data_IF_360359260056
#
_entry.id   IF_360359260056
#
_cell.length_a   1.000
_cell.length_b   1.000
_cell.length_c   1.000
_cell.angle_alpha   90.00
_cell.angle_beta   90.00
_cell.angle_gamma   90.00
#
_symmetry.space_group_name_H-M   'P 1'
#
loop_
_entity.id
_entity.type
_entity.pdbx_description
1 polymer ?
#
# COMPACT_ATOMS: atom_id res chain seq x y z
N UNK A 1 4.05 30.87 -4.93
CA UNK A 1 5.57 31.08 -4.53
C UNK A 1 6.13 30.50 -5.86
N UNK A 2 7.11 31.64 -6.31
CA UNK A 2 8.09 32.07 -7.16
C UNK A 2 9.21 31.04 -7.33
N UNK A 3 9.66 30.37 -7.85
CA UNK A 3 11.07 29.89 -8.04
C UNK A 3 11.70 30.99 -8.75
N UNK A 4 12.98 31.79 -7.91
CA UNK A 4 13.94 32.28 -8.50
C UNK A 4 15.32 31.27 -8.83
N UNK A 5 15.40 31.46 -10.38
CA UNK A 5 16.20 30.84 -10.50
C UNK A 5 17.38 31.87 -10.65
N UNK A 6 18.78 31.23 -9.68
CA UNK A 6 19.66 31.98 -9.36
C UNK A 6 20.56 31.44 -10.64
N UNK A 7 20.64 32.96 -11.39
CA UNK A 7 21.34 33.01 -12.94
C UNK A 7 23.30 33.57 -12.24
N UNK A 8 23.89 32.71 -11.48
CA UNK A 8 25.22 32.72 -11.91
C UNK A 8 26.18 31.89 -12.59
N UNK A 9 26.11 31.89 -13.81
CA UNK A 9 26.95 30.95 -14.96
C UNK A 9 28.40 32.41 -15.14
N UNK A 10 29.33 32.13 -14.39
CA UNK A 10 29.96 33.13 -14.56
C UNK A 10 31.36 32.84 -15.26
N UNK A 11 31.26 31.94 -16.94
CA UNK A 11 31.90 31.29 -17.67
C UNK A 11 31.39 31.80 -19.25
N UNK A 12 30.63 32.85 -19.40
CA UNK A 12 30.68 33.61 -20.86
C UNK A 12 31.89 34.54 -20.70
N UNK A 13 33.06 34.37 -21.35
CA UNK A 13 33.90 35.08 -21.69
C UNK A 13 35.43 34.77 -22.51
N UNK A 14 35.58 33.69 -22.41
CA UNK A 14 36.93 32.87 -22.67
C UNK A 14 37.67 32.89 -24.02
N UNK A 15 36.44 32.80 -24.97
CA UNK A 15 37.10 32.47 -26.43
C UNK A 15 37.02 34.10 -27.59
N UNK A 16 38.18 35.03 -26.82
CA UNK A 16 38.09 36.10 -27.44
C UNK A 16 39.58 35.90 -27.92
N UNK A 17 40.12 35.18 -28.49
CA UNK A 17 41.53 34.94 -29.00
C UNK A 17 41.39 34.41 -30.45
N UNK A 18 41.58 34.98 -31.74
CA UNK A 18 41.70 34.53 -32.95
C UNK A 18 41.52 33.26 -33.02
N UNK A 19 40.56 32.86 -33.65
CA UNK A 19 40.41 31.65 -34.27
C UNK A 19 41.53 30.61 -35.14
N UNK A 20 42.19 30.15 -35.12
CA UNK A 20 43.05 29.34 -35.40
C UNK A 20 42.28 28.45 -35.66
N UNK A 21 41.62 27.94 -37.14
CA UNK A 21 41.03 26.77 -37.34
C UNK A 21 41.63 25.53 -37.21
N UNK A 22 41.29 24.98 -35.75
CA UNK A 22 41.52 23.76 -35.41
C UNK A 22 41.17 22.41 -36.44
N UNK A 23 42.65 21.77 -36.87
CA UNK A 23 42.38 20.71 -37.84
C UNK A 23 43.29 19.54 -37.22
N UNK A 24 42.55 18.36 -37.37
CA UNK A 24 43.00 17.14 -37.10
C UNK A 24 42.84 15.93 -38.21
N UNK A 25 44.14 15.77 -38.77
CA UNK A 25 44.01 14.85 -39.72
C UNK A 25 43.82 13.44 -39.78
N UNK A 26 44.34 12.95 -38.78
CA UNK A 26 44.09 11.10 -38.17
C UNK A 26 44.85 11.19 -37.36
N UNK A 27 44.96 10.10 -36.13
CA UNK A 27 45.55 8.97 -35.22
C UNK A 27 46.45 8.07 -36.12
N UNK A 28 47.97 7.91 -36.14
CA UNK A 28 48.43 6.66 -36.28
C UNK A 28 48.80 5.92 -35.80
N UNK A 29 48.24 4.74 -35.88
CA UNK A 29 49.04 3.75 -34.64
C UNK A 29 50.36 3.20 -34.68
N UNK A 30 51.48 3.28 -34.22
CA UNK A 30 52.98 3.03 -34.74
C UNK A 30 52.97 1.57 -33.66
N UNK A 31 54.11 0.79 -34.41
CA UNK A 31 54.58 -0.18 -33.55
C UNK A 31 55.92 0.75 -33.19
N UNK A 32 56.20 -0.29 -31.52
CA UNK A 32 57.72 0.37 -30.96
C UNK A 32 58.84 0.46 -32.08
N UNK A 33 59.44 -0.13 -32.95
CA UNK A 33 60.12 0.04 -34.00
C UNK A 33 59.68 1.36 -35.20
N UNK A 34 58.49 1.93 -34.69
CA UNK A 34 58.88 3.10 -35.98
C UNK A 34 59.03 4.61 -34.76
N UNK A 35 58.78 4.56 -33.53
CA UNK A 35 58.90 5.29 -33.13
C UNK A 35 60.46 6.25 -32.98
N UNK A 36 61.47 5.40 -33.20
CA UNK A 36 62.69 5.95 -33.70
C UNK A 36 62.71 6.70 -34.81
N UNK A 37 62.19 6.21 -35.71
CA UNK A 37 61.94 7.07 -37.37
C UNK A 37 60.96 8.18 -37.31
N UNK A 38 60.60 9.14 -36.32
CA UNK A 38 60.12 10.10 -36.46
C UNK A 38 60.17 11.10 -35.66
N UNK A 39 61.07 12.18 -36.54
CA UNK A 39 61.52 13.75 -35.73
C UNK A 39 62.85 13.63 -37.02
N UNK A 40 63.24 12.70 -37.43
CA UNK A 40 64.41 12.56 -38.06
C UNK A 40 64.65 12.91 -39.78
N UNK A 41 63.33 12.91 -40.51
CA UNK A 41 63.39 12.48 -41.93
C UNK A 41 61.80 12.39 -42.43
N UNK A 42 61.60 13.91 -42.90
CA UNK A 42 60.34 13.46 -44.08
C UNK A 42 59.48 12.81 -44.64
N UNK A 43 58.08 13.08 -44.31
CA UNK A 43 56.94 12.01 -45.15
C UNK A 43 57.26 11.93 -46.45
N UNK A 44 58.14 10.80 -46.59
CA UNK A 44 58.26 10.43 -48.14
C UNK A 44 57.60 9.92 -49.10
N UNK A 45 56.37 8.96 -47.88
CA UNK A 45 55.63 8.36 -48.54
C UNK A 45 54.11 8.96 -48.66
N UNK A 46 53.61 10.37 -48.01
CA UNK A 46 52.47 10.85 -47.85
C UNK A 46 52.36 11.29 -49.52
N UNK A 47 51.00 11.02 -49.97
CA UNK A 47 50.47 11.52 -51.31
C UNK A 47 50.44 12.68 -51.42
N UNK A 48 51.15 13.40 -52.66
CA UNK A 48 51.25 14.71 -53.02
C UNK A 48 50.05 15.60 -52.12
N UNK A 49 49.00 15.24 -52.24
CA UNK A 49 48.02 16.37 -52.37
C UNK A 49 47.56 16.48 -50.82
N UNK A 50 48.16 15.58 -50.15
CA UNK A 50 47.94 15.47 -48.44
C UNK A 50 49.02 16.20 -47.84
N UNK A 51 50.29 16.16 -48.70
CA UNK A 51 51.27 16.89 -48.29
C UNK A 51 51.51 18.53 -48.73
N UNK A 52 50.36 19.28 -49.85
CA UNK A 52 50.27 19.90 -49.89
C UNK A 52 48.97 20.64 -48.57
N UNK A 53 48.44 19.70 -48.16
CA UNK A 53 47.53 20.04 -47.34
C UNK A 53 48.41 20.47 -45.97
N UNK A 54 48.96 19.56 -45.55
CA UNK A 54 49.71 19.64 -44.62
C UNK A 54 50.65 20.94 -44.40
N UNK A 55 51.64 21.24 -45.31
CA UNK A 55 52.15 22.25 -45.24
C UNK A 55 51.63 23.79 -45.41
N UNK A 56 50.02 23.95 -46.20
CA UNK A 56 49.24 24.58 -46.45
C UNK A 56 48.43 25.20 -44.91
N UNK A 57 48.30 24.05 -44.10
CA UNK A 57 47.67 23.96 -42.41
C UNK A 57 48.53 24.29 -41.27
N UNK A 58 49.93 24.43 -41.77
CA UNK A 58 50.82 24.26 -40.54
C UNK A 58 50.44 23.13 -39.92
N UNK A 59 50.25 21.65 -40.22
CA UNK A 59 50.47 21.00 -39.24
C UNK A 59 51.50 20.54 -38.76
N UNK A 60 51.66 20.18 -37.38
CA UNK A 60 52.86 19.20 -36.63
C UNK A 60 52.40 18.17 -36.24
N UNK A 61 54.20 17.14 -35.79
CA UNK A 61 53.87 16.21 -35.21
C UNK A 61 53.85 16.26 -33.55
N UNK A 62 52.58 15.69 -33.09
CA UNK A 62 52.43 16.05 -31.76
C UNK A 62 52.49 14.66 -31.15
N UNK A 63 52.52 14.49 -29.36
CA UNK A 63 52.05 13.17 -29.45
C UNK A 63 50.65 13.72 -27.74
N UNK A 64 49.68 12.82 -28.36
CA UNK A 64 48.54 13.17 -27.20
C UNK A 64 49.05 12.40 -25.96
N UNK A 65 48.79 13.21 -25.31
CA UNK A 65 49.24 13.13 -23.65
C UNK A 65 48.50 11.90 -22.85
N UNK A 66 47.22 11.72 -23.48
CA UNK A 66 46.03 10.65 -23.03
C UNK A 66 45.92 9.38 -23.63
N UNK A 67 45.89 9.02 -24.76
CA UNK A 67 46.18 8.26 -25.83
C UNK A 67 47.69 7.77 -25.88
N UNK A 68 48.78 8.39 -25.71
CA UNK A 68 49.93 8.87 -26.09
C UNK A 68 50.34 8.12 -27.57
N UNK A 69 48.92 8.41 -28.51
CA UNK A 69 49.38 8.59 -30.15
C UNK A 69 50.22 9.54 -30.63
N UNK A 70 50.81 8.91 -31.32
CA UNK A 70 50.92 9.89 -32.61
C UNK A 70 49.95 10.95 -33.02
N UNK A 71 49.88 12.18 -33.35
CA UNK A 71 48.67 12.89 -34.08
C UNK A 71 49.32 14.21 -35.17
N UNK A 72 49.00 14.60 -36.09
CA UNK A 72 49.17 15.42 -37.03
C UNK A 72 48.02 16.84 -36.69
N UNK A 73 48.40 18.13 -35.87
CA UNK A 73 47.39 18.79 -36.07
C UNK A 73 47.82 20.13 -35.65
N UNK A 74 47.37 21.28 -36.17
CA UNK A 74 48.47 22.55 -36.34
C UNK A 74 47.90 23.66 -35.38
N UNK A 75 47.67 23.25 -34.12
CA UNK A 75 47.65 23.38 -32.68
C UNK A 75 47.84 22.45 -31.53
N UNK A 76 48.83 22.43 -31.23
CA UNK A 76 49.52 21.17 -30.22
C UNK A 76 48.77 21.69 -28.62
N UNK A 77 48.83 23.03 -28.60
CA UNK A 77 48.64 23.42 -27.40
C UNK A 77 47.02 23.40 -27.01
N UNK A 78 46.34 24.04 -27.79
CA UNK A 78 44.52 23.68 -28.23
C UNK A 78 44.25 22.18 -28.10
N UNK A 79 44.81 21.29 -28.57
CA UNK A 79 44.43 20.09 -28.44
C UNK A 79 44.73 19.44 -26.98
N UNK A 80 46.00 19.61 -26.49
CA UNK A 80 46.18 19.58 -24.90
C UNK A 80 45.63 19.76 -24.12
N UNK A 81 44.98 21.35 -24.49
CA UNK A 81 44.02 21.60 -23.53
C UNK A 81 42.88 21.10 -23.30
N UNK A 82 42.30 20.85 -25.24
CA UNK A 82 40.74 20.18 -24.52
C UNK A 82 41.27 19.03 -24.18
N UNK A 83 42.42 18.00 -24.14
CA UNK A 83 42.13 16.83 -23.56
C UNK A 83 42.61 16.78 -22.26
N UNK A 84 43.35 17.62 -21.36
CA UNK A 84 43.09 18.10 -20.03
C UNK A 84 41.43 18.27 -19.62
N UNK A 85 41.08 19.18 -20.56
CA UNK A 85 39.21 19.39 -20.26
C UNK A 85 38.67 17.86 -20.45
N UNK A 86 38.56 17.01 -21.43
CA UNK A 86 38.14 16.11 -21.53
C UNK A 86 38.73 15.13 -20.12
N UNK A 87 39.67 15.18 -19.84
CA UNK A 87 39.54 14.07 -18.71
C UNK A 87 39.52 14.57 -17.21
N UNK A 88 39.09 16.04 -16.82
CA UNK A 88 38.75 16.72 -16.27
C UNK A 88 37.30 15.94 -16.12
N UNK A 89 36.29 16.44 -17.01
CA UNK A 89 35.03 15.99 -17.29
C UNK A 89 34.97 14.71 -17.16
N UNK A 90 36.06 13.51 -17.39
CA UNK A 90 35.85 12.35 -17.47
C UNK A 90 35.72 11.93 -15.59
N UNK A 91 36.74 12.40 -15.30
CA UNK A 91 37.03 12.02 -13.48
C UNK A 91 35.81 12.61 -12.86
N UNK A 92 35.14 14.15 -13.35
CA UNK A 92 33.68 14.70 -12.97
C UNK A 92 32.57 13.15 -12.78
N UNK A 93 32.72 12.96 -13.90
CA UNK A 93 31.31 11.88 -14.60
C UNK A 93 32.08 10.44 -13.57
N UNK A 94 33.21 10.08 -13.55
CA UNK A 94 33.18 8.96 -12.77
C UNK A 94 33.19 9.54 -11.06
N UNK A 95 33.28 9.95 -10.32
CA UNK A 95 32.86 10.58 -8.99
C UNK A 95 31.51 10.83 -8.91
N UNK A 96 30.42 11.41 -10.24
CA UNK A 96 29.51 11.53 -9.81
C UNK A 96 28.44 10.21 -10.14
N UNK A 97 29.00 8.96 -11.16
CA UNK A 97 28.57 7.83 -11.00
C UNK A 97 29.10 7.19 -9.50
N UNK A 98 30.03 7.20 -9.01
CA UNK A 98 30.30 6.50 -7.91
C UNK A 98 29.34 6.96 -6.62
N UNK A 99 29.10 8.40 -6.30
CA UNK A 99 28.10 9.39 -6.08
C UNK A 99 26.77 8.72 -6.02
N UNK A 100 25.90 8.73 -7.23
CA UNK A 100 24.79 7.58 -7.61
C UNK A 100 24.65 6.21 -7.19
N UNK A 101 25.84 6.04 -7.54
CA UNK A 101 25.51 4.14 -7.07
C UNK A 101 25.59 4.35 -5.28
N UNK A 102 26.35 5.32 -4.35
CA UNK A 102 26.19 5.07 -3.11
C UNK A 102 24.99 5.46 -2.29
N UNK A 103 24.25 6.68 -3.37
CA UNK A 103 22.92 7.52 -2.94
C UNK A 103 21.93 6.46 -3.24
N UNK A 104 22.24 5.19 -4.92
CA UNK A 104 21.33 4.71 -4.73
C UNK A 104 21.23 3.13 -3.74
N UNK A 105 22.58 2.65 -3.42
CA UNK A 105 22.68 1.69 -2.56
C UNK A 105 22.13 2.21 -1.00
N UNK A 106 21.80 3.29 -0.73
CA UNK A 106 21.72 3.61 0.49
C UNK A 106 19.74 3.89 0.43
N UNK A 107 19.53 4.48 -0.61
CA UNK A 107 17.97 4.45 -0.64
C UNK A 107 17.32 3.04 -0.56
N UNK A 108 17.73 2.57 -0.94
CA UNK A 108 17.32 0.59 -1.20
C UNK A 108 17.77 0.06 0.11
N UNK A 109 18.63 0.63 0.69
CA UNK A 109 18.50 0.11 2.20
C UNK A 109 17.44 0.73 3.33
N UNK A 110 17.09 1.96 2.79
CA UNK A 110 15.80 2.55 3.68
C UNK A 110 14.39 2.25 3.27
N UNK A 111 14.59 2.08 1.67
CA UNK A 111 13.29 0.49 1.56
C UNK A 111 13.26 -0.04 2.38
N UNK A 112 13.94 -1.09 2.28
CA UNK A 112 13.91 -2.14 3.13
C UNK A 112 13.78 -2.55 4.45
N UNK A 113 14.53 -1.25 5.10
CA UNK A 113 14.00 -1.11 6.16
C UNK A 113 12.83 -0.73 6.80
N UNK A 114 12.01 0.47 5.87
CA UNK A 114 10.73 0.97 5.69
C UNK A 114 9.39 -0.53 5.87
N UNK A 115 10.20 -1.21 4.77
CA UNK A 115 9.29 -2.49 4.29
C UNK A 115 8.88 -3.30 5.34
N UNK A 116 10.17 -3.96 6.11
CA UNK A 116 10.45 -4.24 7.51
C UNK A 116 9.32 -3.73 8.26
N UNK A 117 9.60 -2.28 8.70
CA UNK A 117 8.79 -1.43 9.81
C UNK A 117 7.38 -1.50 9.03
N UNK A 118 7.11 -1.86 7.74
CA UNK A 118 5.53 -1.60 7.54
C UNK A 118 4.85 -2.59 8.50
N UNK A 119 5.25 -3.93 7.24
CA UNK A 119 4.97 -5.16 7.94
C UNK A 119 4.99 -5.21 9.43
N UNK A 120 5.75 -4.95 10.30
CA UNK A 120 5.94 -5.04 11.79
C UNK A 120 4.46 -4.61 12.33
N UNK A 121 4.45 -2.91 11.43
CA UNK A 121 2.73 -2.32 11.98
C UNK A 121 1.68 -2.98 11.60
N UNK A 122 1.63 -3.54 10.45
CA UNK A 122 0.39 -4.01 10.39
C UNK A 122 0.03 -5.71 10.91
N UNK A 123 1.39 -6.33 11.46
CA UNK A 123 1.22 -7.55 12.53
C UNK A 123 0.86 -7.09 13.93
N UNK A 124 1.11 -5.68 14.23
CA UNK A 124 0.64 -5.23 15.69
C UNK A 124 -0.24 -5.00 15.36
N UNK A 125 -0.95 -4.29 14.19
CA UNK A 125 -2.12 -3.75 13.78
C UNK A 125 -3.22 -4.50 13.89
N UNK A 126 -3.13 -6.05 13.46
CA UNK A 126 -3.68 -7.10 13.23
C UNK A 126 -3.95 -7.83 15.02
N UNK A 127 -2.99 -7.93 15.52
CA UNK A 127 -2.96 -8.60 16.86
C UNK A 127 -3.75 -7.79 17.69
N UNK A 128 -3.77 -6.49 18.08
CA UNK A 128 -5.04 -5.16 18.35
C UNK A 128 -6.17 -5.68 18.25
N UNK A 129 -6.53 -5.65 17.17
CA UNK A 129 -7.88 -6.36 16.51
C UNK A 129 -7.96 -7.94 17.04
N UNK A 130 -7.83 -8.65 16.69
CA UNK A 130 -7.51 -10.09 17.68
C UNK A 130 -8.00 -9.84 18.71
N UNK A 131 -7.19 -9.22 19.69
CA UNK A 131 -7.60 -9.30 21.08
C UNK A 131 -8.93 -8.42 21.42
N UNK A 132 -9.16 -7.34 20.75
CA UNK A 132 -10.34 -6.75 20.68
C UNK A 132 -11.53 -7.59 20.49
N UNK A 133 -11.62 -8.99 19.54
CA UNK A 133 -12.70 -9.85 19.34
C UNK A 133 -13.01 -10.62 20.23
N UNK A 134 -11.47 -10.94 20.82
CA UNK A 134 -11.51 -11.69 22.33
C UNK A 134 -12.58 -11.09 23.43
N UNK A 135 -12.16 -9.64 23.77
CA UNK A 135 -12.74 -8.79 24.13
C UNK A 135 -14.22 -8.66 24.25
N UNK A 136 -14.46 -8.70 22.86
CA UNK A 136 -16.15 -8.74 22.36
C UNK A 136 -16.74 -9.97 23.04
N UNK A 137 -16.18 -11.19 22.81
CA UNK A 137 -16.49 -12.14 23.00
C UNK A 137 -17.08 -12.54 24.36
N UNK A 138 -16.12 -11.91 25.66
CA UNK A 138 -16.10 -12.12 27.05
C UNK A 138 -17.32 -11.25 27.28
N UNK A 139 -17.61 -10.30 26.44
CA UNK A 139 -18.32 -8.96 26.99
C UNK A 139 -19.70 -10.01 26.51
N UNK A 140 -20.13 -10.16 25.33
CA UNK A 140 -20.87 -11.11 25.13
C UNK A 140 -21.58 -12.47 25.78
N UNK A 141 -20.74 -12.77 26.02
CA UNK A 141 -21.03 -13.89 27.50
C UNK A 141 -21.29 -13.43 28.71
N UNK A 142 -20.59 -12.34 29.32
CA UNK A 142 -21.17 -11.56 30.41
C UNK A 142 -22.46 -11.04 30.31
N UNK A 143 -22.83 -10.56 29.03
CA UNK A 143 -24.29 -9.91 28.86
C UNK A 143 -25.52 -11.25 28.83
N UNK A 144 -24.97 -12.00 28.40
CA UNK A 144 -26.07 -13.25 28.03
C UNK A 144 -26.08 -14.05 29.30
N UNK A 145 -24.82 -14.02 30.30
CA UNK A 145 -24.53 -15.13 31.45
C UNK A 145 -25.43 -13.88 32.40
N UNK A 146 -25.39 -12.78 32.80
CA UNK A 146 -25.87 -11.91 33.99
C UNK A 146 -26.95 -11.83 33.74
N UNK A 147 -28.00 -12.37 32.70
CA UNK A 147 -29.73 -12.54 32.55
C UNK A 147 -30.38 -14.02 32.68
N UNK A 148 -29.38 -14.59 33.30
CA UNK A 148 -29.62 -16.06 33.41
C UNK A 148 -29.43 -17.04 34.93
N UNK A 149 -29.10 -16.11 35.80
CA UNK A 149 -29.02 -16.47 37.06
C UNK A 149 -28.38 -17.46 36.95
N UNK A 150 -27.47 -17.92 36.69
CA UNK A 150 -26.54 -19.46 36.45
C UNK A 150 -25.19 -19.47 37.36
N UNK A 151 -24.72 -19.83 37.64
CA UNK A 151 -23.70 -19.73 38.25
C UNK A 151 -22.12 -20.94 37.46
N UNK A 152 -22.42 -21.41 36.56
CA UNK A 152 -21.79 -21.83 35.52
C UNK A 152 -19.96 -21.14 35.51
N UNK A 153 -18.98 -21.82 35.53
CA UNK A 153 -17.40 -21.24 35.56
C UNK A 153 -17.46 -21.08 33.89
N UNK A 154 -16.69 -20.48 33.23
CA UNK A 154 -15.88 -20.21 32.33
C UNK A 154 -14.49 -20.99 32.21
N UNK A 155 -14.25 -21.56 31.23
CA UNK A 155 -13.26 -22.08 30.73
C UNK A 155 -12.87 -21.21 29.41
N UNK A 156 -11.70 -20.52 29.50
CA UNK A 156 -10.77 -20.22 28.80
C UNK A 156 -9.43 -20.81 28.32
N UNK A 157 -9.53 -20.83 27.18
CA UNK A 157 -8.20 -21.31 26.47
C UNK A 157 -7.05 -20.26 26.86
N UNK A 158 -5.53 -20.92 27.93
CA UNK A 158 -4.77 -20.20 27.51
C UNK A 158 -4.13 -19.12 26.23
N UNK A 159 -4.36 -19.70 25.43
CA UNK A 159 -4.19 -19.16 24.29
C UNK A 159 -4.91 -17.82 23.74
N UNK A 160 -5.85 -18.12 23.75
CA UNK A 160 -7.09 -16.63 23.95
C UNK A 160 -6.79 -15.78 24.64
N UNK A 161 -6.64 -16.17 26.07
CA UNK A 161 -6.22 -15.33 27.26
C UNK A 161 -5.04 -14.64 26.77
N UNK A 162 -3.87 -15.30 25.76
CA UNK A 162 -2.83 -14.58 25.91
C UNK A 162 -3.21 -13.46 24.55
N UNK A 163 -4.00 -13.69 23.58
CA UNK A 163 -4.34 -12.54 22.45
C UNK A 163 -5.42 -11.55 22.85
N UNK A 164 -6.46 -11.95 24.02
CA UNK A 164 -6.61 -10.93 25.08
C UNK A 164 -5.78 -9.64 25.42
N UNK A 165 -4.74 -9.87 25.56
CA UNK A 165 -3.80 -9.11 26.87
C UNK A 165 -3.25 -8.04 25.49
N UNK A 166 -2.87 -8.23 23.83
CA UNK A 166 -2.42 -7.67 22.99
C UNK A 166 -3.42 -6.31 22.83
N UNK A 167 -5.12 -6.11 23.34
CA UNK A 167 -5.74 -5.82 22.89
C UNK A 167 -5.82 -4.02 22.42
N UNK A 168 -6.40 -3.10 21.92
CA UNK A 168 -6.56 -1.60 21.99
C UNK A 168 -7.57 -1.02 22.89
N UNK A 169 -6.88 -1.18 24.20
CA UNK A 169 -8.11 -0.78 25.00
C UNK A 169 -8.83 0.82 24.97
N UNK A 170 -8.14 1.25 24.09
CA UNK A 170 -8.65 2.80 23.75
C UNK A 170 -9.67 2.73 22.59
N UNK A 171 -9.76 1.88 21.42
CA UNK A 171 -9.96 1.79 20.25
C UNK A 171 -11.38 1.40 20.07
N UNK A 172 -12.12 0.56 20.98
CA UNK A 172 -13.23 -0.56 21.06
C UNK A 172 -13.50 -0.92 19.55
N UNK A 173 -12.80 -1.03 18.91
CA UNK A 173 -12.59 -1.63 17.28
C UNK A 173 -12.70 -2.97 16.88
N UNK A 174 -13.98 -3.69 16.69
CA UNK A 174 -13.83 -4.39 15.61
C UNK A 174 -13.93 -4.83 14.22
N UNK A 175 -12.63 -5.40 13.94
CA UNK A 175 -12.76 -5.62 12.24
C UNK A 175 -13.25 -6.89 11.68
N UNK A 176 -14.19 -6.81 10.67
CA UNK A 176 -15.12 -7.95 10.60
C UNK A 176 -14.59 -8.80 10.08
N UNK A 177 -13.39 -8.58 9.24
CA UNK A 177 -12.18 -9.34 8.53
C UNK A 177 -11.29 -10.44 9.48
N UNK A 178 -11.01 -9.77 10.07
CA UNK A 178 -10.11 -10.06 11.53
C UNK A 178 -11.41 -11.04 12.64
N UNK A 179 -12.50 -10.89 12.71
CA UNK A 179 -13.17 -11.90 13.16
C UNK A 179 -13.62 -13.21 12.14
N UNK A 180 -13.85 -12.96 11.21
CA UNK A 180 -13.85 -13.85 10.21
C UNK A 180 -12.88 -14.98 9.91
N UNK A 181 -11.17 -14.18 9.70
CA UNK A 181 -9.83 -14.95 9.96
C UNK A 181 -9.80 -15.29 11.27
N UNK A 182 -10.54 -14.95 12.81
CA UNK A 182 -10.55 -16.11 13.81
C UNK A 182 -12.03 -16.81 13.86
N UNK A 183 -12.94 -16.93 13.65
CA UNK A 183 -13.89 -18.34 12.85
C UNK A 183 -13.27 -18.92 11.95
N UNK A 184 -12.64 -18.69 11.25
CA UNK A 184 -11.48 -19.84 10.26
C UNK A 184 -10.54 -20.79 11.03
N UNK A 185 -10.31 -20.24 11.77
CA UNK A 185 -9.15 -20.35 13.00
C UNK A 185 -9.80 -21.57 13.84
N UNK A 186 -10.73 -20.96 14.80
CA UNK A 186 -11.28 -21.41 16.39
C UNK A 186 -12.70 -21.53 15.70
N UNK A 187 -13.36 -21.70 15.24
CA UNK A 187 -14.89 -21.64 14.85
C UNK A 187 -15.42 -22.23 16.09
N UNK A 188 -15.40 -22.71 16.68
CA UNK A 188 -16.30 -23.02 18.30
C UNK A 188 -16.50 -21.97 19.03
N UNK A 189 -15.20 -21.15 19.21
CA UNK A 189 -15.10 -19.57 19.80
C UNK A 189 -15.54 -18.78 19.16
N UNK A 190 -15.28 -18.53 17.94
CA UNK A 190 -15.59 -16.88 17.51
C UNK A 190 -16.58 -16.64 16.13
N UNK A 191 -17.20 -18.26 16.23
CA UNK A 191 -18.43 -18.38 14.64
C UNK A 191 -19.70 -17.85 15.57
N UNK A 192 -20.12 -17.92 16.41
CA UNK A 192 -20.94 -16.85 17.18
C UNK A 192 -21.33 -15.49 17.31
N UNK A 193 -19.69 -15.15 17.38
CA UNK A 193 -19.77 -13.64 17.12
C UNK A 193 -20.46 -12.99 15.58
N UNK A 194 -19.97 -14.04 14.41
CA UNK A 194 -20.71 -13.43 13.61
C UNK A 194 -22.05 -13.22 13.55
N UNK A 195 -22.65 -14.30 13.79
CA UNK A 195 -24.60 -14.38 14.22
C UNK A 195 -25.08 -13.24 15.07
N UNK A 196 -24.23 -13.22 16.17
CA UNK A 196 -24.74 -12.51 17.51
C UNK A 196 -24.78 -10.69 16.93
N UNK A 197 -23.46 -10.47 16.96
CA UNK A 197 -22.85 -9.36 16.91
C UNK A 197 -22.64 -8.61 14.98
N UNK A 198 -22.29 -9.75 13.91
CA UNK A 198 -22.52 -9.16 12.65
C UNK A 198 -23.56 -9.42 12.14
N UNK A 199 -25.15 -9.79 12.40
CA UNK A 199 -26.18 -9.98 11.97
C UNK A 199 -26.73 -11.20 11.47
N UNK A 200 -25.49 -12.36 10.92
CA UNK A 200 -25.46 -13.26 10.08
C UNK A 200 -24.28 -13.77 9.80
N UNK A 201 -24.13 -15.55 9.80
CA UNK A 201 -23.13 -16.18 9.88
C UNK A 201 -22.16 -16.35 8.62
N UNK A 202 -20.93 -16.46 8.41
CA UNK A 202 -20.52 -16.25 7.77
C UNK A 202 -20.14 -16.35 6.77
N UNK A 203 -20.77 -17.48 6.21
CA UNK A 203 -21.12 -18.01 4.86
C UNK A 203 -22.16 -17.17 4.12
N UNK A 204 -23.25 -16.38 4.87
CA UNK A 204 -23.64 -15.77 4.40
C UNK A 204 -22.95 -14.01 4.18
N UNK A 205 -22.58 -13.54 5.08
CA UNK A 205 -21.49 -12.77 5.14
C UNK A 205 -20.78 -12.04 4.06
N UNK A 206 -20.07 -13.35 3.75
CA UNK A 206 -19.20 -14.15 2.14
C UNK A 206 -19.62 -13.67 0.85
N UNK A 207 -21.10 -13.99 1.26
CA UNK A 207 -22.18 -14.17 -0.22
C UNK A 207 -22.45 -12.43 -0.22
N UNK A 208 -23.05 -11.83 0.95
CA UNK A 208 -23.41 -10.21 0.73
C UNK A 208 -22.71 -9.44 0.19
N UNK A 209 -21.16 -10.07 0.75
CA UNK A 209 -20.11 -8.82 0.39
C UNK A 209 -19.83 -8.94 -0.94
N UNK A 210 -19.78 -10.13 -1.86
CA UNK A 210 -19.25 -10.79 -2.88
C UNK A 210 -20.17 -10.22 -3.49
N UNK A 211 -21.14 -10.44 -3.10
CA UNK A 211 -22.02 -9.74 -4.32
C UNK A 211 -22.31 -8.56 -4.25
N UNK A 212 -22.04 -7.52 -3.13
CA UNK A 212 -21.82 -6.25 -3.24
C UNK A 212 -20.82 -5.36 -3.96
N UNK A 213 -20.59 -6.14 -5.49
CA UNK A 213 -19.30 -5.75 -6.21
C UNK A 213 -19.34 -4.02 -6.54
N UNK A 214 -20.28 -3.21 -6.12
CA UNK A 214 -20.08 -2.00 -6.66
C UNK A 214 -20.05 -1.39 -5.15
N UNK A 215 -19.63 -1.97 -3.87
CA UNK A 215 -20.16 -1.28 -2.55
C UNK A 215 -21.63 -0.06 -2.68
N UNK A 216 -22.17 -0.34 -3.34
CA UNK A 216 -23.25 0.40 -3.06
C UNK A 216 -24.01 0.95 -2.14
N UNK A 217 -24.35 -0.72 -1.64
CA UNK A 217 -25.12 -1.29 -0.99
C UNK A 217 -24.20 -0.81 0.91
N UNK A 218 -22.84 -0.82 0.52
CA UNK A 218 -21.74 -0.42 1.44
C UNK A 218 -22.36 -1.99 2.74
N UNK A 219 -22.07 -2.75 2.04
CA UNK A 219 -22.57 -4.07 2.68
C UNK A 219 -21.30 -4.47 4.18
N UNK A 220 -19.99 -4.70 4.07
CA UNK A 220 -18.98 -4.69 4.31
C UNK A 220 -18.99 -3.45 5.74
N UNK A 221 -19.14 -2.26 5.07
CA UNK A 221 -18.75 -1.12 5.80
C UNK A 221 -19.94 -1.12 6.84
N UNK A 222 -21.60 -1.85 6.77
CA UNK A 222 -22.17 -1.27 7.64
C UNK A 222 -22.66 -2.58 9.04
N UNK A 223 -21.77 -3.79 8.12
CA UNK A 223 -21.67 -5.00 8.77
C UNK A 223 -20.58 -4.39 10.17
N UNK A 224 -19.19 -3.97 9.54
CA UNK A 224 -18.34 -3.77 10.46
C UNK A 224 -18.57 -2.73 11.16
N UNK A 225 -19.83 -1.51 11.32
CA UNK A 225 -20.08 -0.44 11.74
C UNK A 225 -20.84 -0.89 12.89
N UNK A 226 -21.68 -2.10 12.40
CA UNK A 226 -22.66 -2.66 13.73
C UNK A 226 -21.70 -3.42 14.67
N UNK A 227 -20.71 -3.88 14.50
CA UNK A 227 -19.81 -4.64 15.08
C UNK A 227 -19.25 -3.59 16.37
N UNK A 228 -18.96 -2.05 15.76
CA UNK A 228 -17.96 -1.23 16.30
C UNK A 228 -19.64 -0.84 17.45
N UNK A 229 -20.09 -0.73 17.01
CA UNK A 229 -21.78 -0.20 17.78
C UNK A 229 -22.00 -1.04 18.64
N UNK A 230 -21.81 -2.42 18.62
CA UNK A 230 -22.15 -3.70 19.44
C UNK A 230 -20.87 -3.49 21.14
N UNK A 231 -19.66 -3.23 20.38
CA UNK A 231 -18.81 -2.93 21.98
C UNK A 231 -19.19 -1.53 22.31
N UNK A 232 -19.84 -0.84 22.11
CA UNK A 232 -20.54 0.26 22.40
C UNK A 232 -20.88 0.62 23.67
N UNK A 233 -22.35 -0.43 23.48
CA UNK A 233 -23.69 -1.03 24.18
C UNK A 233 -24.74 0.40 23.95
N UNK A 234 -24.60 0.78 22.33
CA UNK A 234 -25.17 2.17 22.69
C UNK A 234 -26.17 1.67 21.12
N UNK A 235 -26.03 0.51 20.74
CA UNK A 235 -27.07 0.09 19.60
C UNK A 235 -28.47 0.10 19.62
N UNK A 236 -29.12 0.63 20.52
CA UNK A 236 -30.63 0.00 20.85
C UNK A 236 -31.10 1.07 19.26
N UNK A 237 -30.90 2.41 18.76
CA UNK A 237 -31.79 2.75 18.09
C UNK A 237 -31.30 2.13 16.71
N UNK A 238 -30.05 1.69 16.70
CA UNK A 238 -29.44 1.36 14.97
C UNK A 238 -29.94 -0.54 15.24
N UNK A 239 -30.72 -1.00 15.96
CA UNK A 239 -30.71 -2.43 15.76
C UNK A 239 -31.62 -2.66 14.75
N UNK A 240 -33.11 -1.98 14.82
CA UNK A 240 -34.57 -2.75 14.04
C UNK A 240 -33.78 -1.86 12.52
N UNK A 241 -32.86 -0.90 12.53
CA UNK A 241 -32.72 -0.04 10.87
C UNK A 241 -31.32 -1.15 10.46
N UNK A 242 -30.46 -1.77 11.46
CA UNK A 242 -30.06 -2.69 10.66
C UNK A 242 -30.58 -4.00 10.25
N UNK A 243 -31.37 -4.33 11.07
CA UNK A 243 -31.90 -5.99 10.95
C UNK A 243 -33.11 -5.46 9.26
N UNK A 244 -33.82 -4.50 9.47
CA UNK A 244 -34.26 -3.97 7.96
C UNK A 244 -33.36 -3.73 6.44
N UNK A 245 -32.52 -3.03 7.06
CA UNK A 245 -30.99 -3.31 6.34
C UNK A 245 -30.63 -4.55 5.25
N UNK A 246 -30.60 -5.54 6.26
CA UNK A 246 -30.08 -6.74 6.41
C UNK A 246 -31.43 -7.53 5.39
N UNK A 247 -32.75 -7.16 5.83
CA UNK A 247 -33.52 -8.03 4.96
C UNK A 247 -33.20 -7.65 3.61
N UNK A 248 -33.16 -6.21 3.57
CA UNK A 248 -33.78 -5.64 2.26
C UNK A 248 -32.37 -6.52 0.68
N UNK A 249 -31.30 -6.22 1.57
CA UNK A 249 -29.64 -7.27 1.24
C UNK A 249 -30.13 -7.82 0.60
N UNK A 250 -30.52 -9.06 1.79
CA UNK A 250 -30.77 -10.73 1.69
C UNK A 250 -31.82 -11.07 0.00
N UNK A 251 -32.96 -9.64 0.42
CA UNK A 251 -34.07 -9.41 -0.95
C UNK A 251 -33.31 -9.41 -1.94
N UNK A 252 -32.53 -8.36 -2.11
CA UNK A 252 -32.00 -7.85 -3.33
C UNK A 252 -31.15 -8.53 -3.96
N UNK A 253 -30.09 -9.58 -2.99
CA UNK A 253 -29.53 -10.91 -3.45
C UNK A 253 -30.04 -12.00 -3.78
N UNK A 254 -31.14 -12.38 -3.41
CA UNK A 254 -31.82 -13.01 -3.69
C UNK A 254 -32.45 -12.81 -4.97
N UNK A 255 -32.98 -11.94 -5.47
CA UNK A 255 -33.76 -11.19 -7.16
C UNK A 255 -32.85 -11.55 -7.62
N UNK A 256 -31.60 -10.56 -7.58
CA UNK A 256 -29.99 -10.58 -8.52
C UNK A 256 -29.97 -11.85 -8.83
N UNK A 257 -30.14 -12.97 -7.98
CA UNK A 257 -29.31 -14.18 -8.41
C UNK A 257 -30.45 -14.56 -9.50
N UNK A 258 -31.59 -14.58 -8.98
CA UNK A 258 -32.34 -15.46 -9.47
C UNK A 258 -33.00 -14.56 -10.90
N UNK A 259 -32.41 -13.51 -11.68
CA UNK A 259 -32.31 -12.64 -12.61
C UNK A 259 -30.85 -12.84 -13.58
N UNK A 260 -30.23 -13.20 -13.31
CA UNK A 260 -29.02 -13.39 -13.43
C UNK A 260 -28.71 -13.83 -15.07
N UNK A 261 -29.62 -14.68 -15.49
CA UNK A 261 -29.30 -15.60 -16.39
C UNK A 261 -30.71 -15.57 -17.82
N UNK A 262 -31.52 -13.80 -16.88
CA UNK A 262 -32.51 -13.32 -17.57
C UNK A 262 -32.89 -12.66 -18.37
N UNK A 263 -32.51 -11.75 -19.29
CA UNK A 263 -32.95 -10.46 -20.25
C UNK A 263 -34.52 -10.38 -20.27
N UNK A 264 -34.35 -9.65 -19.06
CA UNK A 264 -36.17 -8.57 -19.21
C UNK A 264 -35.86 -7.39 -18.44
N UNK A 265 -36.91 -6.05 -18.81
CA UNK A 265 -36.87 -5.28 -18.93
C UNK A 265 -37.67 -5.11 -17.09
N UNK A 266 -38.26 -6.33 -17.09
CA UNK A 266 -39.19 -6.14 -15.91
C UNK A 266 -38.69 -6.42 -14.81
N UNK A 267 -37.09 -7.28 -14.85
CA UNK A 267 -36.44 -7.40 -13.95
C UNK A 267 -35.74 -6.87 -13.20
N UNK A 268 -35.23 -5.25 -14.33
CA UNK A 268 -34.24 -4.23 -14.16
C UNK A 268 -35.21 -3.17 -13.18
N UNK A 269 -36.52 -3.07 -13.84
CA UNK A 269 -37.09 -2.08 -12.53
C UNK A 269 -37.40 -2.70 -11.17
N UNK A 270 -37.58 -4.06 -10.77
CA UNK A 270 -37.64 -4.93 -9.78
C UNK A 270 -36.81 -4.73 -8.83
N UNK A 271 -35.06 -4.78 -9.54
CA UNK A 271 -33.73 -4.34 -9.13
C UNK A 271 -33.79 -3.24 -8.70
N UNK A 272 -34.05 -1.94 -8.99
CA UNK A 272 -34.02 -0.46 -9.20
C UNK A 272 -34.64 -0.04 -8.12
N UNK A 273 -35.92 -0.55 -7.76
CA UNK A 273 -36.69 -0.21 -6.75
C UNK A 273 -36.44 -1.09 -5.39
N UNK A 274 -35.66 -2.11 -5.48
CA UNK A 274 -35.22 -2.80 -4.16
C UNK A 274 -33.96 -1.76 -3.90
N UNK A 275 -33.02 -1.66 -5.09
CA UNK A 275 -31.93 -0.63 -4.59
C UNK A 275 -32.00 0.36 -4.07
N UNK A 276 -33.35 1.19 -4.27
CA UNK A 276 -33.55 2.32 -4.07
C UNK A 276 -34.04 2.27 -2.61
N UNK A 277 -34.86 0.85 -2.07
CA UNK A 277 -35.18 0.85 -0.52
C UNK A 277 -34.20 0.67 0.15
N UNK A 278 -33.09 -0.21 -0.47
CA UNK A 278 -31.49 -0.39 -0.10
C UNK A 278 -31.19 0.86 0.30
N UNK A 279 -30.95 1.88 -0.29
CA UNK A 279 -30.52 3.19 -0.57
C UNK A 279 -31.00 4.03 1.12
N UNK A 280 -32.65 4.15 1.04
CA UNK A 280 -32.97 4.51 1.97
C UNK A 280 -32.85 3.69 3.60
N UNK A 281 -32.30 2.55 3.61
CA UNK A 281 -31.90 1.85 4.93
C UNK A 281 -30.69 2.35 5.17
N UNK A 282 -30.30 2.67 4.07
CA UNK A 282 -28.61 2.84 4.85
C UNK A 282 -28.68 4.41 5.46
N UNK A 283 -29.65 5.06 4.99
CA UNK A 283 -29.78 6.55 5.57
C UNK A 283 -30.18 6.53 6.96
N UNK A 284 -31.22 5.32 6.94
CA UNK A 284 -32.06 5.35 8.33
C UNK A 284 -31.44 4.35 9.35
N UNK A 285 -30.22 3.48 8.89
CA UNK A 285 -28.85 2.99 9.42
C UNK A 285 -28.53 4.07 9.97
N UNK A 286 -27.43 4.91 9.15
CA UNK A 286 -26.23 6.14 9.31
C UNK A 286 -26.79 6.92 10.50
N UNK A 287 -28.44 7.72 10.30
CA UNK A 287 -28.49 8.43 11.29
C UNK A 287 -28.84 7.99 12.86
N UNK A 288 -29.42 6.34 12.65
CA UNK A 288 -29.73 5.58 14.05
C UNK A 288 -28.02 5.44 14.34
N UNK A 289 -27.00 4.89 13.85
CA UNK A 289 -26.21 4.97 14.40
C UNK A 289 -25.22 6.34 14.61
N UNK A 290 -25.24 7.22 14.15
CA UNK A 290 -24.67 8.18 14.47
C UNK A 290 -25.19 8.67 16.12
N UNK A 291 -26.74 8.91 16.12
CA UNK A 291 -27.39 8.95 17.43
C UNK A 291 -26.74 7.92 18.69
N UNK A 292 -26.12 6.80 18.12
CA UNK A 292 -26.08 5.93 19.20
C UNK A 292 -24.42 5.87 19.39
N UNK A 293 -23.21 6.47 18.55
CA UNK A 293 -22.27 7.01 18.86
C UNK A 293 -22.36 7.86 19.56
N UNK A 294 -23.20 9.39 19.68
CA UNK A 294 -23.09 10.31 20.56
C UNK A 294 -23.55 10.03 22.26
N UNK A 295 -23.67 8.77 22.46
CA UNK A 295 -24.38 8.61 24.09
C UNK A 295 -23.00 7.86 24.61
N UNK A 296 -21.81 7.96 24.30
CA UNK A 296 -20.65 7.29 25.10
C UNK A 296 -21.15 7.01 26.26
N UNK A 297 -20.93 6.15 27.22
CA UNK A 297 -20.82 5.64 28.42
C UNK A 297 -22.04 5.23 29.58
N UNK A 298 -23.14 5.49 28.69
CA UNK A 298 -24.42 5.80 29.38
C UNK A 298 -24.74 3.83 28.99
N UNK A 299 -24.15 2.88 30.07
CA UNK A 299 -24.77 1.42 30.09
C UNK A 299 -26.20 1.41 30.46
N UNK A 300 -27.14 2.02 29.74
CA UNK A 300 -28.80 1.60 30.17
C UNK A 300 -28.87 0.13 30.05
N UNK A 301 -29.58 -0.88 31.03
CA UNK A 301 -30.02 -1.82 31.07
C UNK A 301 -30.96 -2.15 30.29
N UNK A 302 -31.73 -1.42 29.41
CA UNK A 302 -32.72 -1.51 28.50
C UNK A 302 -31.46 -1.69 27.28
N UNK A 303 -30.87 -0.88 27.03
CA UNK A 303 -29.81 -1.56 25.68
C UNK A 303 -29.43 -3.07 25.69
N UNK A 304 -29.37 -3.56 27.12
CA UNK A 304 -28.55 -4.99 27.13
C UNK A 304 -30.23 -5.60 27.10
N UNK A 305 -30.89 -5.42 27.62
CA UNK A 305 -32.03 -5.82 27.27
C UNK A 305 -32.87 -6.38 25.80
N UNK A 306 -32.74 -4.71 25.20
CA UNK A 306 -33.03 -4.82 23.69
C UNK A 306 -32.23 -6.14 22.73
N UNK A 307 -30.66 -5.85 23.13
CA UNK A 307 -29.56 -6.57 22.55
C UNK A 307 -30.23 -8.23 22.78
N UNK A 308 -30.38 -8.93 24.01
CA UNK A 308 -30.76 -9.95 24.38
C UNK A 308 -32.02 -10.54 23.74
N UNK A 309 -33.17 -9.66 23.41
CA UNK A 309 -34.33 -9.82 22.80
C UNK A 309 -34.22 -10.03 21.12
N UNK A 310 -33.19 -9.29 21.19
CA UNK A 310 -33.01 -9.91 19.71
C UNK A 310 -32.51 -11.21 19.42
N UNK A 311 -31.39 -11.61 20.35
CA UNK A 311 -30.80 -12.63 20.26
C UNK A 311 -31.84 -14.18 20.58
N UNK A 312 -32.94 -13.77 21.44
CA UNK A 312 -33.81 -14.53 21.80
C UNK A 312 -34.26 -15.17 20.83
N UNK A 313 -35.07 -12.99 19.48
CA UNK A 313 -36.15 -13.60 18.47
C UNK A 313 -35.45 -14.38 17.27
N UNK A 314 -34.06 -14.34 17.31
CA UNK A 314 -33.73 -14.52 16.29
C UNK A 314 -32.60 -16.30 16.56
N UNK A 315 -33.24 -17.46 17.82
CA UNK A 315 -33.13 -17.81 18.34
C UNK A 315 -31.76 -18.51 18.62
N UNK A 316 -30.71 -17.78 19.20
CA UNK A 316 -29.17 -17.69 19.16
C UNK A 316 -28.74 -17.71 20.41
N UNK A 317 -29.22 -17.55 21.68
CA UNK A 317 -29.33 -17.89 22.90
C UNK A 317 -28.48 -20.00 23.18
N UNK A 318 -29.27 -20.75 22.26
CA UNK A 318 -29.30 -21.85 23.14
C UNK A 318 -27.46 -22.06 22.13
N UNK A 319 -27.21 -21.45 20.94
CA UNK A 319 -25.59 -21.70 20.61
C UNK A 319 -24.86 -20.96 21.34
N UNK A 320 -25.42 -19.89 21.55
CA UNK A 320 -24.46 -18.79 22.73
C UNK A 320 -23.81 -19.67 23.49
N UNK A 321 -24.98 -20.46 24.44
CA UNK A 321 -24.45 -21.74 25.49
C UNK A 321 -23.29 -22.59 24.70
N UNK A 322 -23.62 -22.89 23.92
CA UNK A 322 -22.78 -24.06 23.37
C UNK A 322 -21.66 -23.62 23.33
N UNK A 323 -21.58 -22.35 22.51
CA UNK A 323 -19.94 -21.60 22.25
C UNK A 323 -19.38 -21.42 24.10
N UNK A 324 -19.78 -20.81 24.50
CA UNK A 324 -19.25 -20.59 25.87
C UNK A 324 -18.52 -21.65 27.05
N UNK A 325 -19.93 -22.54 26.84
CA UNK A 325 -20.10 -23.55 27.99
C UNK A 325 -19.80 -24.88 27.69
N UNK A 326 -19.32 -25.19 26.49
CA UNK A 326 -18.80 -26.36 26.64
C UNK A 326 -17.13 -26.68 25.77
N UNK A 327 -16.18 -27.11 26.70
CA UNK A 327 -14.78 -27.65 25.91
C UNK A 327 -14.71 -28.59 27.47
N UNK A 328 -15.40 -29.80 27.25
CA UNK A 328 -14.76 -30.89 28.05
C UNK A 328 -13.49 -31.41 27.64
N UNK A 329 -12.22 -30.91 28.45
CA UNK A 329 -10.82 -31.55 27.36
C UNK A 329 -10.70 -33.22 27.68
N UNK A 330 -10.68 -33.35 26.26
CA UNK A 330 -10.73 -35.12 26.04
C UNK A 330 -8.99 -34.55 25.03
#
# INVERSE_FOLDING_TARGET
>A
MVFTIHKDDPISNMFDKKDVNYHLLGSIPLGHKDLGLFGKGRFESINRKVKEQVDAMELVDHRDTITHEKIITNNPSLHEKKNFTFEEKLNIMKADNEKLRRDFNQAMKRLDLCLLKTERLETEKASRYEGETVAMRNKLWKMAFNMESTSQKRSVPSWMDNIGKTRNQSAHLTDLATVMKLADKYPDYFDILLDTIYGAPKDEIKLLVDADNTSKNQVYKILNDRGSAFHNQYANTCIEPFNLWLSAVRSLQHIQSATADKSSSDHESSVQKHNAEVQKLIREWDAAFDVDKLKWDTNTEECRALIYSDYRDRDLLPRMWKSFCFQEEE
#
